data_IF_981656148087
#
_entry.id   IF_981656148087
#
_cell.length_a   1.000
_cell.length_b   1.000
_cell.length_c   1.000
_cell.angle_alpha   90.00
_cell.angle_beta   90.00
_cell.angle_gamma   90.00
#
_symmetry.space_group_name_H-M   'P 1'
#
loop_
_entity.id
_entity.type
_entity.pdbx_description
1 polymer ?
#
# COMPACT_ATOMS: atom_id res chain seq x y z
N UNK A 1 31.67 -59.53 -39.95
CA UNK A 1 32.86 -59.61 -39.21
C UNK A 1 33.55 -58.15 -39.84
N UNK A 2 33.52 -57.42 -39.05
CA UNK A 2 33.63 -57.13 -38.18
C UNK A 2 33.58 -55.50 -37.26
N UNK A 3 32.66 -54.90 -36.49
CA UNK A 3 32.69 -54.00 -35.19
C UNK A 3 33.63 -52.68 -36.33
N UNK A 4 33.17 -51.78 -36.40
CA UNK A 4 33.93 -50.76 -34.90
C UNK A 4 33.03 -49.22 -34.67
N UNK A 5 31.92 -49.67 -33.49
CA UNK A 5 31.44 -48.87 -32.83
C UNK A 5 31.96 -47.21 -32.43
N UNK A 6 32.28 -46.18 -32.73
CA UNK A 6 32.46 -45.12 -32.44
C UNK A 6 31.57 -44.10 -32.18
N UNK A 7 30.96 -44.71 -30.88
CA UNK A 7 30.37 -43.63 -29.71
C UNK A 7 31.59 -42.43 -29.75
N UNK A 8 31.14 -41.63 -29.81
CA UNK A 8 31.69 -39.98 -28.70
C UNK A 8 31.35 -39.33 -28.07
N UNK A 9 31.89 -39.41 -26.93
CA UNK A 9 31.63 -39.23 -25.86
C UNK A 9 30.47 -37.57 -25.91
N UNK A 10 29.37 -37.21 -25.52
CA UNK A 10 29.05 -36.07 -25.25
C UNK A 10 29.07 -35.96 -23.31
N UNK A 11 30.36 -35.67 -22.85
CA UNK A 11 31.16 -35.11 -21.49
C UNK A 11 30.01 -33.90 -21.30
N UNK A 12 28.68 -34.36 -21.55
CA UNK A 12 27.71 -33.22 -21.24
C UNK A 12 28.12 -33.11 -19.20
N UNK A 13 28.19 -32.00 -19.47
CA UNK A 13 28.73 -31.84 -17.90
C UNK A 13 27.13 -31.09 -16.98
N UNK A 14 26.85 -32.20 -15.79
CA UNK A 14 25.38 -32.03 -15.86
C UNK A 14 25.73 -30.19 -14.76
N UNK A 15 24.50 -29.52 -15.10
CA UNK A 15 24.68 -28.10 -14.43
C UNK A 15 23.58 -28.25 -13.90
N UNK A 16 24.23 -27.37 -13.00
CA UNK A 16 23.22 -27.72 -11.53
C UNK A 16 22.72 -26.31 -10.87
N UNK A 17 21.79 -26.08 -10.31
CA UNK A 17 21.38 -24.80 -10.21
C UNK A 17 22.17 -24.47 -8.48
N UNK A 18 22.73 -23.09 -8.96
CA UNK A 18 23.52 -22.69 -7.46
C UNK A 18 22.84 -22.43 -6.34
N UNK A 19 21.53 -22.18 -6.04
CA UNK A 19 20.82 -21.65 -5.21
C UNK A 19 20.20 -23.48 -4.06
N UNK A 20 19.56 -24.27 -5.32
CA UNK A 20 19.07 -25.63 -4.82
C UNK A 20 19.57 -27.01 -4.44
N UNK A 21 21.08 -26.93 -6.02
CA UNK A 21 21.76 -28.03 -6.05
C UNK A 21 20.94 -28.98 -7.26
N UNK A 22 19.46 -28.91 -7.27
CA UNK A 22 19.47 -29.18 -8.30
C UNK A 22 19.91 -29.53 -9.60
N UNK A 23 20.01 -30.89 -10.72
CA UNK A 23 20.30 -30.66 -11.58
C UNK A 23 19.12 -30.26 -12.79
N UNK A 24 19.55 -29.72 -13.50
CA UNK A 24 19.64 -29.89 -15.11
C UNK A 24 18.16 -30.78 -15.19
N UNK A 25 17.82 -31.72 -15.36
CA UNK A 25 16.81 -32.95 -15.32
C UNK A 25 15.41 -32.48 -14.33
N UNK A 26 15.73 -31.98 -13.24
CA UNK A 26 15.43 -32.16 -11.83
C UNK A 26 14.27 -30.63 -11.94
N UNK A 27 14.43 -29.77 -12.81
CA UNK A 27 13.68 -28.37 -13.01
C UNK A 27 13.45 -28.02 -14.21
N UNK A 28 11.71 -27.65 -14.52
CA UNK A 28 11.72 -27.26 -15.56
C UNK A 28 12.29 -26.65 -16.81
N UNK A 29 13.34 -25.28 -15.91
CA UNK A 29 13.89 -24.23 -16.36
C UNK A 29 15.09 -24.16 -15.66
N UNK A 30 16.54 -24.37 -16.33
CA UNK A 30 17.47 -24.01 -15.67
C UNK A 30 17.92 -22.53 -16.62
N UNK A 31 18.13 -21.20 -16.22
CA UNK A 31 18.53 -20.35 -16.41
C UNK A 31 19.93 -20.44 -16.26
N UNK A 32 21.01 -19.98 -17.33
CA UNK A 32 22.11 -19.60 -17.04
C UNK A 32 22.56 -18.44 -17.52
N UNK A 33 23.90 -18.04 -16.37
CA UNK A 33 24.31 -16.48 -16.70
C UNK A 33 25.89 -17.14 -16.68
N UNK A 34 26.68 -15.62 -16.56
CA UNK A 34 28.24 -16.08 -16.75
C UNK A 34 28.85 -16.93 -16.15
N UNK A 35 28.48 -17.09 -14.50
CA UNK A 35 29.44 -17.87 -13.70
C UNK A 35 28.20 -18.32 -12.61
N UNK A 36 26.80 -18.63 -13.01
CA UNK A 36 26.26 -18.97 -12.05
C UNK A 36 24.51 -19.02 -12.61
N UNK A 37 23.66 -20.56 -12.26
CA UNK A 37 22.85 -20.89 -13.00
C UNK A 37 21.37 -20.53 -11.75
N UNK A 38 20.39 -20.60 -12.33
CA UNK A 38 19.45 -20.57 -11.30
C UNK A 38 18.17 -21.38 -11.78
N UNK A 39 17.36 -21.93 -11.07
CA UNK A 39 16.03 -23.03 -11.45
C UNK A 39 15.10 -22.02 -11.15
N UNK A 40 13.65 -22.26 -12.43
CA UNK A 40 12.48 -21.77 -11.73
C UNK A 40 11.71 -21.80 -10.75
N UNK A 41 11.85 -22.88 -10.05
CA UNK A 41 11.50 -22.68 -8.65
C UNK A 41 12.44 -22.18 -7.91
N UNK A 42 13.75 -21.85 -7.86
CA UNK A 42 14.65 -20.98 -7.08
C UNK A 42 13.94 -19.49 -7.16
N UNK A 43 13.33 -18.97 -8.73
CA UNK A 43 13.50 -17.69 -9.33
C UNK A 43 12.00 -17.65 -8.72
N UNK A 44 11.06 -18.56 -8.23
CA UNK A 44 9.81 -17.87 -7.65
C UNK A 44 9.90 -17.87 -6.47
N UNK A 45 10.44 -18.70 -5.43
CA UNK A 45 10.90 -18.22 -4.24
C UNK A 45 11.83 -17.06 -3.95
N UNK A 46 12.76 -16.75 -4.42
CA UNK A 46 12.94 -15.35 -4.81
C UNK A 46 12.25 -14.46 -4.29
N UNK A 47 11.13 -14.69 -6.05
CA UNK A 47 9.97 -13.53 -6.22
C UNK A 47 9.47 -13.56 -5.16
N UNK A 48 9.20 -14.55 -4.21
CA UNK A 48 7.80 -14.33 -3.05
C UNK A 48 8.77 -13.88 -1.87
N UNK A 49 9.84 -14.22 -1.67
CA UNK A 49 10.77 -13.38 -0.56
C UNK A 49 10.57 -11.82 -0.99
N UNK A 50 10.74 -12.01 -2.01
CA UNK A 50 10.89 -10.19 -2.43
C UNK A 50 9.63 -9.52 -2.13
N UNK A 51 8.49 -10.34 -2.60
CA UNK A 51 7.06 -9.90 -2.54
C UNK A 51 6.74 -9.48 -1.26
N UNK A 52 7.30 -10.42 0.16
CA UNK A 52 7.14 -10.13 0.99
C UNK A 52 7.84 -9.49 1.78
N UNK A 53 8.43 -9.27 1.37
CA UNK A 53 9.62 -7.61 2.06
C UNK A 53 9.20 -6.64 1.66
N UNK A 54 8.21 -6.14 0.09
CA UNK A 54 7.90 -5.32 -0.38
C UNK A 54 6.48 -4.68 0.50
N UNK A 55 6.07 -5.69 0.98
CA UNK A 55 4.50 -5.91 1.74
C UNK A 55 4.43 -5.44 2.92
N UNK A 56 5.51 -6.38 3.60
CA UNK A 56 6.01 -5.85 5.18
C UNK A 56 6.43 -4.35 4.99
N UNK A 57 7.24 -3.42 4.34
CA UNK A 57 7.65 -2.15 4.21
C UNK A 57 6.38 -1.51 3.98
N UNK A 58 5.25 -2.04 3.40
CA UNK A 58 4.07 -0.96 2.96
C UNK A 58 3.08 -1.26 3.99
N UNK A 59 3.38 -1.91 4.70
CA UNK A 59 2.48 -2.56 6.10
C UNK A 59 3.50 -1.35 7.47
N UNK A 60 4.58 -1.45 7.54
CA UNK A 60 5.25 -0.56 8.57
C UNK A 60 4.93 0.54 7.92
N UNK A 61 5.26 1.31 6.76
CA UNK A 61 4.71 2.78 6.28
C UNK A 61 2.64 2.92 6.56
N UNK A 62 2.04 2.13 6.79
CA UNK A 62 0.48 2.33 6.95
C UNK A 62 0.73 2.10 8.81
N UNK A 63 1.46 1.50 9.52
CA UNK A 63 1.40 1.30 10.98
C UNK A 63 1.95 2.88 11.55
N UNK A 64 2.13 3.67 10.87
CA UNK A 64 2.57 5.28 11.58
C UNK A 64 1.15 6.66 11.20
N UNK A 65 -0.28 6.20 11.21
CA UNK A 65 -1.11 6.76 11.59
C UNK A 65 -1.27 8.16 12.69
N UNK A 66 -0.60 9.12 12.90
CA UNK A 66 -0.77 9.80 13.24
C UNK A 66 -1.54 10.13 14.34
N UNK A 67 -1.46 10.00 15.46
CA UNK A 67 -2.33 10.63 17.03
C UNK A 67 -3.05 11.30 16.87
N UNK A 68 -4.38 11.52 17.27
CA UNK A 68 -5.38 12.76 17.28
C UNK A 68 -4.26 13.77 17.87
N UNK A 69 -3.47 13.91 18.52
CA UNK A 69 -3.25 14.88 19.45
C UNK A 69 -1.92 15.62 18.32
N UNK A 70 -1.19 14.31 17.31
CA UNK A 70 -0.05 15.04 16.69
C UNK A 70 -1.05 15.87 15.31
N UNK A 71 -2.17 15.46 14.96
CA UNK A 71 -2.81 15.91 14.10
C UNK A 71 -3.11 17.23 14.41
N UNK A 72 -3.78 17.32 15.70
CA UNK A 72 -4.00 18.53 16.07
C UNK A 72 -3.01 19.64 16.08
N UNK A 73 -1.47 19.09 16.74
CA UNK A 73 -0.55 20.22 16.73
C UNK A 73 -0.23 20.70 14.99
N UNK A 74 -0.09 19.86 14.13
CA UNK A 74 0.15 20.40 13.25
C UNK A 74 -0.73 20.95 12.60
N UNK A 75 -2.27 21.13 12.86
CA UNK A 75 -3.22 21.98 12.75
C UNK A 75 -3.27 23.25 13.79
N UNK A 76 -2.75 23.37 14.46
CA UNK A 76 -1.62 24.26 15.22
C UNK A 76 -1.06 25.30 15.06
N UNK A 77 -0.18 25.42 14.35
CA UNK A 77 0.57 25.69 13.02
C UNK A 77 0.19 26.26 12.18
N UNK A 78 -1.07 25.83 11.82
CA UNK A 78 -1.74 26.95 10.22
C UNK A 78 -3.15 27.52 10.59
N UNK A 79 -3.94 27.06 11.56
CA UNK A 79 -4.81 27.62 11.97
C UNK A 79 -4.87 28.12 13.48
N UNK A 80 -5.62 29.35 13.99
CA UNK A 80 -4.75 30.18 15.27
C UNK A 80 -6.47 29.65 15.95
N UNK A 81 -6.18 29.37 17.02
CA UNK A 81 -8.05 29.12 18.11
C UNK A 81 -8.70 27.60 17.28
N UNK A 82 -9.74 27.90 17.42
CA UNK A 82 -10.44 26.98 16.62
C UNK A 82 -10.20 25.65 17.39
N UNK A 83 -10.15 25.45 18.85
CA UNK A 83 -9.64 23.93 19.37
C UNK A 83 -10.40 23.25 19.55
N UNK A 84 -12.26 23.36 19.25
CA UNK A 84 -13.03 22.28 19.31
C UNK A 84 -12.91 21.94 18.19
N UNK A 85 -12.97 22.50 16.66
CA UNK A 85 -13.09 21.51 15.48
C UNK A 85 -11.67 21.29 14.94
N UNK A 86 -10.75 21.46 15.43
CA UNK A 86 -9.06 20.90 15.37
C UNK A 86 -9.44 19.62 16.18
N UNK A 87 -9.85 19.87 17.08
CA UNK A 87 -10.26 18.32 18.16
C UNK A 87 -10.73 17.28 17.20
N UNK A 88 -12.12 17.91 17.09
CA UNK A 88 -13.21 16.94 16.19
C UNK A 88 -12.76 16.72 14.77
N UNK A 89 -12.05 17.58 13.99
CA UNK A 89 -11.34 16.86 12.63
C UNK A 89 -10.14 15.52 13.11
N UNK A 90 -9.65 15.64 13.89
CA UNK A 90 -7.97 15.12 14.40
C UNK A 90 -8.46 13.47 14.55
N UNK A 91 -10.00 13.61 15.60
CA UNK A 91 -10.07 12.11 15.80
C UNK A 91 -11.19 11.71 14.93
N UNK A 92 -11.91 12.52 13.92
CA UNK A 92 -12.32 12.07 12.97
C UNK A 92 -11.95 11.11 11.91
N UNK A 93 -10.74 12.39 11.50
CA UNK A 93 -9.50 11.49 10.84
C UNK A 93 -9.09 10.31 11.17
N UNK A 94 -8.57 10.37 12.19
CA UNK A 94 -7.87 9.21 12.89
C UNK A 94 -8.40 7.66 12.87
N UNK A 95 -10.40 8.11 13.38
CA UNK A 95 -11.32 6.98 13.03
C UNK A 95 -11.52 6.82 11.43
N UNK A 96 -11.33 7.72 10.38
CA UNK A 96 -11.38 7.13 9.11
C UNK A 96 -10.60 6.34 8.55
N UNK A 97 -9.12 6.54 9.38
CA UNK A 97 -7.88 5.58 7.95
C UNK A 97 -8.23 4.14 9.57
N UNK A 98 -8.13 4.58 10.32
CA UNK A 98 -8.29 3.02 11.28
C UNK A 98 -9.43 1.99 10.63
N UNK A 99 -10.82 2.59 10.39
CA UNK A 99 -11.66 2.33 9.55
C UNK A 99 -11.02 1.41 8.73
N UNK A 100 -10.57 1.93 7.63
CA UNK A 100 -9.74 1.70 6.39
C UNK A 100 -9.23 0.63 6.39
N UNK A 101 -7.75 0.58 7.19
CA UNK A 101 -6.67 -0.22 7.81
C UNK A 101 -7.87 -1.41 8.38
N UNK A 102 -8.17 -1.51 8.75
CA UNK A 102 -9.26 -3.00 9.37
C UNK A 102 -9.93 -3.53 8.11
N UNK A 103 -10.78 -2.83 7.02
CA UNK A 103 -11.55 -3.63 6.02
C UNK A 103 -10.73 -3.94 5.18
N UNK A 104 -8.99 -3.78 5.13
CA UNK A 104 -8.02 -4.19 4.01
C UNK A 104 -6.99 -5.11 4.75
N UNK A 105 -6.88 -5.45 6.32
CA UNK A 105 -6.37 -6.30 6.54
C UNK A 105 -7.13 -7.75 6.42
N UNK A 106 -5.50 -9.02 6.64
CA UNK A 106 -5.98 -10.24 6.92
C UNK A 106 -6.75 -11.27 7.40
N UNK A 107 -6.55 -10.10 8.82
CA UNK A 107 -7.46 -11.11 9.92
C UNK A 107 -8.75 -10.73 9.79
N UNK A 108 -10.18 -11.75 8.60
CA UNK A 108 -10.74 -11.42 9.05
C UNK A 108 -11.61 -12.33 10.65
N UNK A 109 -11.38 -11.56 10.96
CA UNK A 109 -11.87 -12.70 12.63
C UNK A 109 -13.41 -12.11 12.49
N UNK A 110 -13.77 -13.17 12.51
CA UNK A 110 -15.50 -13.14 13.03
C UNK A 110 -16.37 -12.63 13.73
N UNK A 111 -16.15 -11.56 14.28
CA UNK A 111 -17.16 -10.31 14.78
C UNK A 111 -16.16 -9.27 14.22
N UNK A 112 -16.56 -8.74 12.83
CA UNK A 112 -16.18 -7.54 12.11
C UNK A 112 -16.86 -6.33 12.99
N UNK A 113 -16.40 -5.81 13.79
CA UNK A 113 -17.24 -4.38 14.20
C UNK A 113 -16.95 -3.41 13.13
N UNK A 114 -18.23 -3.19 12.40
CA UNK A 114 -18.47 -1.86 11.47
C UNK A 114 -18.21 -0.53 12.42
N UNK A 115 -16.94 -0.12 11.62
CA UNK A 115 -16.99 1.40 12.27
C UNK A 115 -17.67 2.08 11.58
N UNK A 116 -18.35 3.00 11.97
CA UNK A 116 -19.56 3.86 11.18
C UNK A 116 -18.53 5.22 10.51
N UNK A 117 -19.04 5.83 9.42
CA UNK A 117 -18.64 6.88 8.83
C UNK A 117 -19.06 8.08 9.62
N UNK A 118 -18.26 8.87 9.82
CA UNK A 118 -18.05 10.41 10.75
C UNK A 118 -18.40 10.96 9.52
N UNK A 119 -18.87 11.92 8.92
CA UNK A 119 -18.87 12.85 8.32
C UNK A 119 -19.10 14.27 9.40
N UNK A 120 -18.66 15.48 8.73
CA UNK A 120 -18.73 16.38 9.85
C UNK A 120 -19.10 17.55 9.46
N UNK A 121 -19.96 18.43 9.69
CA UNK A 121 -20.22 19.98 9.16
C UNK A 121 -19.64 20.94 10.14
N UNK A 122 -19.11 21.86 9.38
CA UNK A 122 -18.41 23.20 10.11
C UNK A 122 -19.14 24.18 10.08
N UNK A 123 -19.41 24.47 11.27
CA UNK A 123 -20.16 25.69 10.71
C UNK A 123 -19.69 27.25 11.62
N UNK A 124 -19.59 28.28 11.03
CA UNK A 124 -18.60 29.40 11.73
C UNK A 124 -19.22 30.78 10.39
N UNK A 125 -18.51 32.11 11.15
CA UNK A 125 -18.49 33.42 10.22
C UNK A 125 -17.67 33.10 9.07
N UNK A 126 -17.92 33.85 8.02
CA UNK A 126 -16.69 33.71 6.94
C UNK A 126 -15.33 34.13 7.35
N UNK A 127 -14.76 33.79 6.60
CA UNK A 127 -12.81 33.99 7.14
C UNK A 127 -12.49 33.20 8.48
N UNK A 128 -13.07 32.79 8.89
CA UNK A 128 -12.65 32.06 10.21
C UNK A 128 -11.83 30.60 10.03
N UNK A 129 -11.60 30.42 8.73
CA UNK A 129 -10.17 29.16 8.59
C UNK A 129 -11.18 27.84 8.35
N UNK A 130 -12.35 27.81 7.89
CA UNK A 130 -13.04 26.32 7.55
C UNK A 130 -12.15 25.68 6.66
N UNK A 131 -12.06 26.51 5.21
CA UNK A 131 -11.52 26.00 3.98
C UNK A 131 -9.74 25.51 4.48
N UNK A 132 -8.97 26.45 5.32
CA UNK A 132 -8.02 26.20 5.44
C UNK A 132 -7.52 24.60 6.40
N UNK A 133 -8.50 24.89 7.07
CA UNK A 133 -8.58 23.35 7.90
C UNK A 133 -8.90 22.18 6.97
N UNK A 134 -9.37 21.89 6.25
CA UNK A 134 -9.46 21.20 5.50
C UNK A 134 -8.30 20.82 4.29
N UNK A 135 -7.49 22.11 3.36
CA UNK A 135 -6.89 21.79 2.75
C UNK A 135 -5.42 21.66 3.92
N UNK A 136 -4.78 21.71 4.93
CA UNK A 136 -4.07 22.05 5.88
C UNK A 136 -3.88 20.07 6.24
N UNK A 137 -5.07 19.60 6.55
CA UNK A 137 -5.31 18.55 6.47
C UNK A 137 -5.19 17.31 5.72
N UNK A 138 -5.91 17.75 4.39
CA UNK A 138 -5.38 16.84 3.06
C UNK A 138 -3.96 16.75 2.70
N UNK A 139 -3.18 18.16 2.98
CA UNK A 139 -1.45 18.40 2.83
C UNK A 139 -1.13 17.40 3.78
N UNK A 140 -1.51 17.10 4.86
CA UNK A 140 -0.87 16.35 6.39
C UNK A 140 -0.47 15.27 6.15
N UNK A 141 -1.95 14.72 5.62
CA UNK A 141 -2.09 13.13 5.37
C UNK A 141 -1.57 12.42 4.09
N UNK A 142 -0.94 13.77 3.14
CA UNK A 142 -1.04 13.79 1.40
C UNK A 142 -2.20 12.29 0.86
N UNK A 143 -2.91 13.39 1.22
CA UNK A 143 -3.99 12.00 0.28
C UNK A 143 -4.86 13.13 -0.91
N UNK A 144 -5.95 12.38 -1.67
CA UNK A 144 -6.46 13.41 -2.84
C UNK A 144 -7.74 13.65 -1.76
N UNK A 145 -7.84 15.46 -2.37
CA UNK A 145 -8.74 16.38 -1.70
C UNK A 145 -9.71 17.25 -2.58
N UNK A 146 -10.50 17.14 -2.90
CA UNK A 146 -11.36 18.12 -3.29
C UNK A 146 -12.50 19.09 -2.74
N UNK A 147 -12.38 19.72 -3.61
CA UNK A 147 -13.11 21.27 -2.86
C UNK A 147 -14.50 21.52 -3.82
N UNK A 148 -15.36 21.38 -3.77
CA UNK A 148 -17.04 21.90 -3.93
C UNK A 148 -17.87 22.51 -3.53
N UNK A 149 -18.33 23.49 -4.81
CA UNK A 149 -19.46 24.30 -4.01
C UNK A 149 -20.91 23.63 -4.43
N UNK A 150 -21.65 23.64 -3.23
CA UNK A 150 -22.83 22.60 -3.14
C UNK A 150 -23.68 24.13 -3.66
N UNK A 151 -23.11 25.60 -4.56
CA UNK A 151 -24.27 26.37 -5.14
C UNK A 151 -24.44 26.06 -6.25
N UNK A 152 -23.69 25.12 -6.69
CA UNK A 152 -23.55 24.88 -8.38
C UNK A 152 -24.36 23.70 -8.26
N UNK A 153 -24.18 23.35 -6.87
CA UNK A 153 -25.07 21.60 -7.26
C UNK A 153 -26.43 21.86 -7.73
N UNK A 154 -27.56 21.27 -8.45
CA UNK A 154 -29.15 21.37 -9.08
C UNK A 154 -29.48 19.60 -8.80
N UNK A 155 -30.66 19.74 -8.54
CA UNK A 155 -31.34 18.18 -8.34
C UNK A 155 -31.62 17.89 -9.58
N UNK A 156 -31.05 18.35 -10.58
CA UNK A 156 -31.27 17.00 -12.20
C UNK A 156 -30.55 17.95 -13.09
N UNK A 157 -29.20 17.67 -13.74
CA UNK A 157 -29.25 17.96 -14.54
C UNK A 157 -28.87 18.80 -15.80
N UNK A 158 -29.10 19.94 -15.19
CA UNK A 158 -28.68 21.19 -16.12
C UNK A 158 -27.13 22.22 -15.55
N UNK A 159 -26.33 22.15 -15.88
CA UNK A 159 -24.86 22.70 -15.43
C UNK A 159 -24.30 22.30 -14.63
N UNK A 160 -23.52 20.74 -15.27
CA UNK A 160 -21.91 20.87 -15.43
C UNK A 160 -21.12 20.77 -14.38
N UNK A 161 -20.39 19.54 -13.63
CA UNK A 161 -18.98 18.84 -13.65
C UNK A 161 -19.52 17.48 -13.74
#
# INVERSE_FOLDING_TARGET
MSEDSRSRHDDGKLLYCSFCGKSQHEVRKLIAGPSVFVCDECVELCNDIIREELEDRAERARDKLPKPHEIKKVLDEYVIGQERAKKVLSVAVYNHYKRLQTRTGPARSKEDIEIAKSNILLIGPTGCGKTLLAETLARLLNVPFTIADATTLTEAGYVGE
#
